data_IF_468753486612
#
_entry.id   IF_468753486612
#
_cell.length_a   1.000
_cell.length_b   1.000
_cell.length_c   1.000
_cell.angle_alpha   90.00
_cell.angle_beta   90.00
_cell.angle_gamma   90.00
#
_symmetry.space_group_name_H-M   'P 1'
#
loop_
_entity.id
_entity.type
_entity.pdbx_description
1 polymer ?
#
# COMPACT_ATOMS: atom_id res chain seq x y z
N UNK A 1 3.65 7.52 -6.56
CA UNK A 1 3.76 6.88 -5.96
C UNK A 1 4.56 5.33 -6.57
N UNK A 2 4.48 4.75 -6.12
CA UNK A 2 5.09 3.17 -7.10
C UNK A 2 6.26 3.43 -7.15
N UNK A 3 6.13 2.60 -8.72
CA UNK A 3 7.59 2.53 -9.66
C UNK A 3 8.25 4.19 -10.07
N UNK A 4 6.98 4.72 -10.51
CA UNK A 4 7.00 5.58 -11.12
C UNK A 4 7.45 6.67 -10.59
N UNK A 5 7.18 6.65 -8.47
CA UNK A 5 7.66 7.82 -8.41
C UNK A 5 8.98 7.51 -7.66
N UNK A 6 9.95 6.04 -7.84
CA UNK A 6 11.22 5.66 -7.67
C UNK A 6 12.09 6.45 -8.86
N UNK A 7 11.25 6.57 -9.84
CA UNK A 7 12.53 6.40 -11.25
C UNK A 7 12.68 4.97 -11.61
N UNK A 8 11.65 4.14 -11.24
CA UNK A 8 12.23 2.91 -11.87
C UNK A 8 10.93 2.44 -12.69
N UNK A 9 10.00 3.29 -13.50
CA UNK A 9 8.61 2.85 -13.91
C UNK A 9 9.08 2.18 -15.62
N UNK A 10 8.63 1.44 -16.26
CA UNK A 10 8.81 0.86 -17.36
C UNK A 10 7.75 1.63 -18.24
N UNK A 11 6.92 0.74 -19.19
CA UNK A 11 6.10 0.90 -19.80
C UNK A 11 5.04 1.01 -19.76
N UNK A 12 5.32 0.08 -18.80
CA UNK A 12 3.83 -0.76 -18.56
C UNK A 12 3.43 -0.65 -17.15
N UNK A 13 4.08 0.64 -16.78
CA UNK A 13 4.19 0.60 -15.31
C UNK A 13 2.92 1.62 -14.98
N UNK A 14 2.11 1.54 -13.92
CA UNK A 14 0.61 2.48 -13.51
C UNK A 14 0.97 3.52 -12.94
N UNK A 15 0.00 4.50 -12.60
CA UNK A 15 0.43 5.55 -11.93
C UNK A 15 -0.27 5.74 -10.88
N UNK A 16 0.83 5.46 -9.74
CA UNK A 16 0.36 5.30 -7.88
C UNK A 16 0.55 6.47 -7.90
N UNK A 17 -1.36 7.41 -7.36
CA UNK A 17 -1.49 8.38 -6.49
C UNK A 17 -2.10 8.10 -5.13
N UNK A 18 -1.55 8.90 -4.12
CA UNK A 18 -2.20 9.05 -3.05
C UNK A 18 -2.78 10.08 -2.46
N UNK A 19 -3.79 10.22 -2.05
CA UNK A 19 -4.61 11.76 -1.47
C UNK A 19 -4.99 11.69 -0.10
N UNK A 20 -4.14 12.47 0.45
CA UNK A 20 -4.12 12.47 2.08
C UNK A 20 -5.08 13.50 2.36
N UNK A 21 -6.19 13.09 3.33
CA UNK A 21 -7.33 14.44 3.57
C UNK A 21 -8.03 13.76 4.81
N UNK A 22 -8.32 14.95 4.86
CA UNK A 22 -9.20 14.75 6.37
C UNK A 22 -10.66 14.54 6.30
N UNK A 23 -11.32 14.53 5.71
CA UNK A 23 -13.17 14.24 4.99
C UNK A 23 -13.08 13.37 3.95
N UNK A 24 -14.00 12.58 3.98
CA UNK A 24 -14.12 11.97 3.05
C UNK A 24 -14.54 12.42 1.22
N UNK A 25 -14.17 12.64 0.06
CA UNK A 25 -14.42 13.03 -1.26
C UNK A 25 -15.55 11.89 -2.10
N UNK A 26 -16.59 12.81 -2.03
CA UNK A 26 -17.52 12.21 -2.54
C UNK A 26 -17.25 12.08 -4.34
N UNK A 27 -17.81 10.39 -4.45
CA UNK A 27 -17.31 9.94 -6.15
C UNK A 27 -17.98 10.94 -7.19
N UNK A 28 -19.09 11.94 -6.58
CA UNK A 28 -19.23 12.20 -7.74
C UNK A 28 -18.12 13.53 -7.89
N UNK A 29 -17.52 13.72 -6.67
CA UNK A 29 -16.51 15.40 -7.13
C UNK A 29 -15.27 14.37 -7.52
N UNK A 30 -14.33 13.19 -7.67
CA UNK A 30 -14.02 12.67 -8.07
C UNK A 30 -14.12 12.30 -9.61
N UNK A 31 -15.14 12.10 -9.95
CA UNK A 31 -15.47 11.53 -11.15
C UNK A 31 -15.01 13.01 -11.96
N UNK A 32 -15.63 13.85 -11.46
CA UNK A 32 -15.67 15.05 -11.88
C UNK A 32 -13.82 15.38 -12.12
N UNK A 33 -13.15 15.52 -11.28
CA UNK A 33 -11.61 15.48 -11.45
C UNK A 33 -11.48 14.50 -13.06
N UNK A 34 -11.66 13.16 -12.50
CA UNK A 34 -11.26 12.20 -13.74
C UNK A 34 -11.82 12.95 -15.34
N UNK A 35 -12.57 13.28 -15.31
CA UNK A 35 -13.45 13.93 -17.00
C UNK A 35 -12.46 15.21 -17.20
N UNK A 36 -12.38 16.32 -15.80
CA UNK A 36 -11.46 17.46 -16.29
C UNK A 36 -9.76 16.56 -16.28
N UNK A 37 -9.66 16.20 -16.33
CA UNK A 37 -8.03 15.45 -16.39
C UNK A 37 -8.07 15.36 -17.73
N UNK A 38 -9.05 15.03 -18.74
CA UNK A 38 -9.25 14.26 -19.94
C UNK A 38 -10.02 13.32 -20.34
N UNK A 39 -10.52 12.58 -19.26
CA UNK A 39 -11.39 11.78 -19.03
C UNK A 39 -10.89 10.12 -18.96
N UNK A 40 -11.05 9.16 -19.13
CA UNK A 40 -10.77 8.04 -19.09
C UNK A 40 -11.90 6.91 -20.13
N UNK A 41 -11.19 6.00 -20.79
CA UNK A 41 -11.66 4.94 -21.78
C UNK A 41 -12.64 3.72 -20.81
N UNK A 42 -11.78 3.43 -19.70
CA UNK A 42 -12.54 2.93 -18.49
C UNK A 42 -12.59 3.38 -16.99
N UNK A 43 -13.30 3.54 -16.16
CA UNK A 43 -13.46 3.78 -14.80
C UNK A 43 -14.14 3.70 -13.91
N UNK A 44 -13.32 2.68 -12.73
CA UNK A 44 -13.47 2.24 -11.50
C UNK A 44 -13.60 2.73 -10.31
N UNK A 45 -14.78 3.47 -10.06
CA UNK A 45 -14.65 4.95 -8.71
C UNK A 45 -15.52 4.64 -7.93
N UNK A 46 -14.80 4.59 -6.37
CA UNK A 46 -15.48 4.31 -5.22
C UNK A 46 -15.35 2.96 -5.04
N UNK A 47 -14.17 2.20 -5.18
CA UNK A 47 -13.47 1.23 -4.53
C UNK A 47 -13.23 1.04 -3.32
N UNK A 48 -13.90 -0.22 -2.59
CA UNK A 48 -13.58 -0.10 -0.95
C UNK A 48 -12.91 -1.42 -0.95
N UNK A 49 -12.28 -2.35 -1.86
CA UNK A 49 -11.93 -3.75 -1.19
C UNK A 49 -10.87 -3.43 -0.77
N UNK A 50 -9.70 -2.89 -0.95
CA UNK A 50 -7.97 -2.36 -0.35
C UNK A 50 -8.07 -1.02 0.50
N UNK A 51 -9.07 -0.40 0.43
CA UNK A 51 -9.75 0.62 1.02
C UNK A 51 -10.07 1.60 0.21
N UNK A 52 -10.60 3.05 0.19
CA UNK A 52 -11.32 3.77 -0.46
C UNK A 52 -9.87 4.06 -1.68
N UNK A 53 -10.72 4.00 -2.33
CA UNK A 53 -9.90 4.31 -3.89
C UNK A 53 -10.84 4.23 -5.42
N UNK A 54 -9.95 4.37 -6.28
CA UNK A 54 -9.89 4.77 -7.45
C UNK A 54 -9.20 4.26 -8.74
N UNK A 55 -9.62 3.62 -9.76
CA UNK A 55 -8.68 3.22 -11.02
C UNK A 55 -9.37 3.50 -12.13
N UNK A 56 -8.56 4.00 -13.04
CA UNK A 56 -9.08 4.27 -14.65
C UNK A 56 -7.98 4.50 -15.43
N UNK A 57 -8.69 3.72 -16.60
CA UNK A 57 -7.43 3.91 -18.31
C UNK A 57 -7.55 5.91 -18.13
N UNK A 58 -6.64 5.90 -18.54
CA UNK A 58 -6.15 7.47 -19.07
C UNK A 58 -6.55 7.83 -20.51
N UNK A 59 -7.85 8.71 -20.92
CA UNK A 59 -8.07 8.28 -22.41
C UNK A 59 -6.96 9.16 -23.15
N UNK A 60 -5.93 9.58 -22.64
CA UNK A 60 -5.01 10.31 -24.01
C UNK A 60 -3.52 9.36 -23.77
N UNK A 61 -3.27 8.74 -22.64
CA UNK A 61 -2.09 7.92 -22.79
C UNK A 61 -2.38 6.46 -22.78
N UNK A 62 -3.59 5.56 -21.81
CA UNK A 62 -3.92 4.86 -22.21
C UNK A 62 -3.06 3.89 -20.65
N UNK A 63 -2.64 4.89 -20.16
CA UNK A 63 -2.01 4.79 -18.73
C UNK A 63 -3.04 4.21 -17.39
N UNK A 64 -2.98 3.21 -16.45
CA UNK A 64 -3.80 2.88 -15.49
C UNK A 64 -3.11 3.87 -15.03
N UNK A 65 -4.54 4.67 -13.97
CA UNK A 65 -4.50 5.32 -12.96
C UNK A 65 -4.69 4.48 -11.64
N UNK A 66 -4.43 4.63 -10.53
CA UNK A 66 -4.47 3.88 -9.26
C UNK A 66 -4.54 5.21 -7.97
N UNK A 67 -5.59 5.91 -7.65
CA UNK A 67 -5.70 6.42 -6.35
C UNK A 67 -6.21 6.01 -4.94
N UNK A 68 -5.45 5.89 -4.52
CA UNK A 68 -6.14 5.42 -3.09
C UNK A 68 -5.82 7.22 -1.77
N UNK A 69 -6.54 6.67 -1.15
CA UNK A 69 -7.72 8.01 -0.55
C UNK A 69 -6.98 7.62 1.32
N UNK A 70 -6.47 8.52 1.97
CA UNK A 70 -6.16 8.01 3.40
C UNK A 70 -6.48 9.15 4.20
N UNK A 71 -7.36 8.60 4.84
CA UNK A 71 -7.62 9.36 6.47
C UNK A 71 -6.04 10.05 7.12
N UNK A 72 -6.02 11.66 7.46
CA UNK A 72 -4.81 11.68 7.80
C UNK A 72 -4.34 11.25 9.00
N UNK A 73 -5.32 11.93 10.04
CA UNK A 73 -5.60 10.84 11.30
C UNK A 73 -5.07 9.31 11.22
N UNK A 74 -5.98 8.65 10.76
CA UNK A 74 -5.47 7.00 10.96
C UNK A 74 -4.21 6.65 9.92
N UNK A 75 -3.74 7.69 9.19
CA UNK A 75 -2.12 7.66 8.88
C UNK A 75 -1.34 7.80 9.98
N UNK A 76 -1.65 8.87 10.56
CA UNK A 76 -0.44 9.14 11.71
C UNK A 76 -0.69 8.28 12.50
N UNK A 77 -1.67 7.46 13.10
CA UNK A 77 -2.01 6.54 14.69
C UNK A 77 -0.79 5.19 13.30
N UNK A 78 -1.21 4.96 12.01
CA UNK A 78 -0.33 3.74 11.76
C UNK A 78 1.24 4.26 11.65
N UNK A 79 1.61 5.53 11.39
CA UNK A 79 3.27 5.79 11.77
C UNK A 79 3.21 5.35 12.97
N UNK A 80 2.61 6.19 14.19
CA UNK A 80 2.65 6.07 15.52
C UNK A 80 3.03 4.89 15.86
N UNK A 81 2.13 3.83 15.53
CA UNK A 81 2.53 2.69 15.81
C UNK A 81 3.82 1.91 15.67
N UNK A 82 4.39 1.75 14.43
CA UNK A 82 5.31 1.12 13.66
C UNK A 82 6.67 1.84 14.36
N UNK A 83 6.69 3.80 14.07
CA UNK A 83 8.06 4.40 14.36
C UNK A 83 8.43 5.08 15.78
N UNK A 84 7.25 4.31 16.68
CA UNK A 84 7.38 5.32 18.40
C UNK A 84 6.71 4.11 19.12
N UNK A 85 5.54 2.93 18.63
CA UNK A 85 4.88 1.60 19.95
C UNK A 85 6.09 0.54 19.28
N UNK A 86 6.74 0.55 17.68
CA UNK A 86 7.84 -0.34 17.49
C UNK A 86 6.37 -1.83 17.60
N UNK A 87 5.14 -1.32 17.32
CA UNK A 87 4.46 -2.45 17.02
C UNK A 87 4.32 -2.97 15.51
N UNK A 88 4.43 -4.41 15.43
CA UNK A 88 4.45 -5.48 14.27
C UNK A 88 2.85 -5.87 13.86
N UNK A 89 2.48 -6.55 12.93
CA UNK A 89 2.03 -7.26 12.35
C UNK A 89 2.23 -8.08 11.39
N UNK A 90 1.32 -9.39 11.26
CA UNK A 90 1.65 -10.26 9.93
C UNK A 90 1.59 -9.85 8.44
N UNK A 91 2.90 -9.60 7.89
CA UNK A 91 3.04 -8.79 6.84
C UNK A 91 2.80 -7.35 6.74
N UNK A 92 3.31 -6.60 5.73
CA UNK A 92 3.20 -5.21 5.97
C UNK A 92 3.12 -4.56 6.97
N UNK A 93 3.83 -4.85 8.06
CA UNK A 93 4.25 -3.73 9.13
C UNK A 93 5.04 -1.75 8.69
N UNK A 94 5.24 -2.31 7.67
CA UNK A 94 5.62 -0.79 7.40
C UNK A 94 5.64 -0.12 6.05
N UNK A 95 4.07 -0.76 5.59
CA UNK A 95 3.61 -0.79 4.32
C UNK A 95 3.82 1.25 3.86
N UNK A 96 3.15 1.49 5.00
CA UNK A 96 2.63 2.96 5.21
C UNK A 96 3.73 4.10 5.40
N UNK A 97 4.74 3.54 6.49
CA UNK A 97 5.97 3.99 6.52
C UNK A 97 6.68 4.11 5.32
N UNK A 98 6.43 3.17 4.35
CA UNK A 98 7.66 3.11 3.24
C UNK A 98 6.82 3.86 2.12
N UNK A 99 5.32 4.03 1.88
CA UNK A 99 4.58 4.86 1.25
C UNK A 99 4.61 6.31 1.25
N UNK A 100 5.06 6.51 2.87
CA UNK A 100 5.25 8.05 3.08
C UNK A 100 6.33 8.63 3.11
N UNK A 101 7.49 7.89 3.68
CA UNK A 101 8.65 8.08 3.31
C UNK A 101 9.06 8.26 1.65
N UNK A 102 9.08 7.78 0.40
CA UNK A 102 9.11 7.49 -0.78
C UNK A 102 8.28 8.23 -1.55
N UNK A 103 7.32 8.51 -1.28
CA UNK A 103 6.05 8.88 -2.52
C UNK A 103 6.51 10.37 -2.73
N UNK A 104 6.65 11.05 -3.73
CA UNK A 104 6.65 11.99 -4.61
C UNK A 104 5.74 13.20 -3.81
N UNK A 105 5.95 14.16 -3.37
CA UNK A 105 4.53 15.55 -3.11
C UNK A 105 4.54 16.40 -4.18
N UNK A 106 3.46 16.39 -4.95
CA UNK A 106 2.88 16.59 -6.03
C UNK A 106 2.60 17.90 -5.33
N UNK A 107 1.84 17.99 -4.25
CA UNK A 107 0.52 19.26 -4.02
C UNK A 107 0.60 19.15 -2.03
N UNK A 108 1.31 20.08 -1.56
CA UNK A 108 1.21 20.01 -0.02
C UNK A 108 1.19 21.29 0.30
N UNK A 109 0.34 22.44 0.32
CA UNK A 109 0.33 23.49 0.36
C UNK A 109 0.46 23.84 2.27
N UNK A 110 0.37 23.02 2.86
CA UNK A 110 0.53 23.12 4.67
C UNK A 110 1.88 22.88 5.12
N UNK A 111 2.14 21.70 4.14
CA UNK A 111 3.71 21.17 4.64
C UNK A 111 3.37 19.90 5.32
N UNK A 112 2.14 19.08 5.27
CA UNK A 112 1.89 18.38 5.73
C UNK A 112 2.52 16.61 5.95
N UNK A 113 2.74 16.49 4.76
CA UNK A 113 3.05 15.51 4.02
C UNK A 113 4.37 15.53 4.34
N UNK A 114 5.57 16.86 4.40
CA UNK A 114 7.06 16.62 4.34
C UNK A 114 7.03 17.13 5.71
N UNK A 115 6.44 17.10 6.50
CA UNK A 115 6.40 17.30 8.35
C UNK A 115 6.56 15.48 8.87
N UNK A 116 5.55 14.60 8.22
CA UNK A 116 5.57 12.83 8.04
C UNK A 116 6.81 12.39 7.58
N UNK A 117 7.26 13.07 6.08
CA UNK A 117 8.32 12.29 5.60
C UNK A 117 9.55 12.73 6.75
N UNK A 118 9.90 13.86 6.93
CA UNK A 118 10.68 13.90 7.93
C UNK A 118 11.02 13.20 9.41
N UNK A 119 9.51 12.97 9.60
CA UNK A 119 9.73 11.70 10.66
C UNK A 119 9.94 10.57 10.54
N UNK A 120 9.32 9.64 8.86
CA UNK A 120 9.93 8.64 8.35
C UNK A 120 11.45 8.76 8.30
N UNK A 121 11.83 10.07 8.26
CA UNK A 121 13.52 9.33 7.92
C UNK A 121 14.25 8.94 8.68
N UNK A 122 14.42 8.66 10.01
CA UNK A 122 15.12 7.94 11.14
C UNK A 122 15.69 6.85 10.84
N UNK A 123 16.81 6.51 11.70
CA UNK A 123 17.34 4.98 11.42
C UNK A 123 15.85 3.95 11.79
N UNK A 124 15.94 2.97 11.09
CA UNK A 124 15.21 1.58 11.28
C UNK A 124 15.34 1.00 12.94
N UNK A 125 14.09 0.84 13.55
CA UNK A 125 13.97 1.04 14.81
C UNK A 125 14.29 -0.76 15.07
N UNK A 126 15.75 -0.86 15.91
CA UNK A 126 16.15 -2.51 15.84
C UNK A 126 15.37 -2.88 17.10
N UNK A 127 14.26 -2.64 17.96
CA UNK A 127 13.34 -3.02 18.47
C UNK A 127 12.17 -3.83 17.52
N UNK A 128 11.51 -2.44 16.51
CA UNK A 128 10.95 -2.78 15.59
C UNK A 128 11.38 -3.94 14.85
N UNK A 129 12.67 -4.00 14.29
CA UNK A 129 12.99 -5.48 13.51
C UNK A 129 12.53 -6.43 14.20
N UNK A 130 13.29 -6.88 15.67
CA UNK A 130 12.99 -7.64 16.17
C UNK A 130 11.64 -8.17 16.66
N UNK A 131 10.56 -7.31 16.65
CA UNK A 131 8.99 -7.59 16.47
C UNK A 131 8.70 -7.68 15.68
N UNK A 132 9.10 -7.54 13.97
CA UNK A 132 9.03 -7.92 13.15
C UNK A 132 9.13 -9.43 12.74
N UNK A 133 9.83 -9.80 13.00
CA UNK A 133 10.81 -11.30 13.08
C UNK A 133 10.08 -11.59 14.19
N UNK A 134 9.71 -11.96 15.10
CA UNK A 134 8.96 -12.45 16.51
C UNK A 134 7.74 -13.08 16.37
N UNK A 135 7.14 -11.59 15.17
CA UNK A 135 5.53 -12.14 14.96
C UNK A 135 5.69 -12.59 13.61
N UNK A 136 6.32 -12.65 12.66
CA UNK A 136 6.27 -13.22 11.54
C UNK A 136 6.97 -14.41 11.47
N UNK A 137 8.04 -15.11 11.83
CA UNK A 137 8.82 -15.91 11.92
C UNK A 137 8.03 -17.32 12.03
N UNK A 138 7.38 -17.71 13.31
CA UNK A 138 6.58 -18.64 12.97
C UNK A 138 5.19 -18.93 11.93
N UNK A 139 5.25 -18.34 11.64
CA UNK A 139 4.47 -18.13 10.13
C UNK A 139 4.77 -19.24 9.18
N UNK A 140 6.34 -18.60 8.87
CA UNK A 140 7.20 -19.60 8.07
C UNK A 140 7.61 -21.07 8.21
N UNK A 141 7.79 -21.21 9.93
CA UNK A 141 8.81 -22.72 10.24
C UNK A 141 7.73 -23.10 11.25
N UNK A 142 7.35 -22.41 12.50
CA UNK A 142 7.33 -22.68 13.96
C UNK A 142 6.10 -23.52 14.49
N UNK A 143 5.28 -23.13 13.75
CA UNK A 143 4.03 -24.01 14.38
C UNK A 143 3.38 -24.59 12.62
N UNK A 144 2.42 -25.93 13.22
CA UNK A 144 1.48 -26.60 12.38
C UNK A 144 1.01 -25.88 11.26
N UNK A 145 0.28 -24.89 11.62
CA UNK A 145 -0.52 -23.77 10.56
C UNK A 145 0.33 -23.04 9.41
N UNK A 146 1.95 -22.91 9.36
CA UNK A 146 2.75 -22.35 8.93
C UNK A 146 2.76 -22.73 7.75
N UNK A 147 2.86 -21.68 6.92
CA UNK A 147 2.89 -21.82 5.06
C UNK A 147 3.80 -23.04 5.13
N UNK A 148 5.07 -23.01 5.11
CA UNK A 148 6.42 -24.40 4.88
C UNK A 148 5.24 -25.65 4.69
N UNK A 149 4.60 -26.14 6.27
CA UNK A 149 4.17 -27.10 6.63
C UNK A 149 2.67 -27.27 5.72
N UNK A 150 2.32 -26.67 5.48
CA UNK A 150 1.05 -26.43 4.84
C UNK A 150 0.77 -26.85 2.86
N UNK A 151 2.15 -25.91 3.33
CA UNK A 151 2.56 -26.41 1.45
C UNK A 151 2.87 -28.07 1.50
N UNK A 152 4.17 -28.61 2.38
CA UNK A 152 4.41 -29.99 2.03
C UNK A 152 3.42 -30.77 2.36
N UNK A 153 1.81 -30.31 2.88
CA UNK A 153 0.65 -31.28 3.28
C UNK A 153 0.12 -31.29 1.61
N UNK A 154 0.05 -30.26 1.39
CA UNK A 154 -0.46 -30.33 -0.14
C UNK A 154 0.38 -30.80 -1.36
N UNK A 155 1.31 -30.68 -1.42
CA UNK A 155 2.46 -31.28 -1.93
C UNK A 155 2.33 -32.68 -2.03
N UNK A 156 2.43 -33.59 -0.21
CA UNK A 156 1.88 -34.88 -0.11
C UNK A 156 1.04 -35.51 -0.36
N UNK A 157 -0.48 -34.26 -0.81
CA UNK A 157 -2.07 -34.95 -1.08
C UNK A 157 -1.74 -35.02 -2.31
N UNK A 158 -0.91 -34.26 -3.57
CA UNK A 158 -1.05 -33.75 -4.93
C UNK A 158 -1.67 -32.72 -5.30
N UNK A 159 -2.67 -31.86 -4.09
CA UNK A 159 -3.38 -30.78 -4.58
C UNK A 159 -2.67 -29.77 -4.79
N UNK A 160 -3.07 -29.61 -6.13
CA UNK A 160 -2.60 -28.62 -6.95
C UNK A 160 -2.90 -27.22 -6.57
N UNK A 161 -4.31 -27.07 -6.54
CA UNK A 161 -4.70 -25.93 -6.03
C UNK A 161 -4.42 -25.11 -4.90
N UNK A 162 -4.33 -25.86 -3.63
CA UNK A 162 -3.85 -25.56 -2.77
C UNK A 162 -2.32 -25.32 -2.95
N UNK A 163 -1.42 -26.06 -3.22
CA UNK A 163 0.02 -25.88 -3.50
C UNK A 163 0.18 -24.06 -4.53
N UNK A 164 -0.44 -24.22 -5.09
CA UNK A 164 -0.30 -22.89 -5.85
C UNK A 164 -0.83 -21.67 -5.04
N UNK A 165 -1.69 -21.68 -4.44
CA UNK A 165 -2.09 -20.79 -3.26
C UNK A 165 -0.94 -20.90 -2.19
N UNK A 166 -0.31 -21.50 -1.71
CA UNK A 166 0.94 -21.32 -0.58
C UNK A 166 2.16 -21.13 -1.38
N UNK A 167 2.20 -20.62 -2.80
CA UNK A 167 3.39 -20.04 -3.47
C UNK A 167 3.49 -18.84 -4.18
N UNK A 168 2.21 -18.46 -4.35
CA UNK A 168 1.37 -17.18 -5.04
C UNK A 168 0.68 -16.57 -3.47
#
# INVERSE_FOLDING_TARGET
GGSRGRGQADADSDIDLYVFTRADIAVSTRAAVVERSGGATRADLGLTYWGPGDEWLDAATGLEVDVVYFDTRWLEAQLERVLRAHEASLGYTTCFWDTVANCQSLYDPRGWLQARQSECRGEYPAELRANIVRVNQPVLRAVLPAYANQLLKAVRRQDRVSVNHRLG
#
